data_IF_274335711268
#
_entry.id   IF_274335711268
#
_cell.length_a   1.000
_cell.length_b   1.000
_cell.length_c   1.000
_cell.angle_alpha   90.00
_cell.angle_beta   90.00
_cell.angle_gamma   90.00
#
_symmetry.space_group_name_H-M   'P 1'
#
loop_
_entity.id
_entity.type
_entity.pdbx_description
1 polymer ?
#
# COMPACT_ATOMS: atom_id res chain seq x y z
N UNK A 1 -1.66 -3.01 -21.94
CA UNK A 1 -0.79 -2.53 -20.70
C UNK A 1 0.56 -2.90 -21.22
N UNK A 2 1.20 -1.80 -21.55
CA UNK A 2 2.59 -1.49 -22.50
C UNK A 2 3.54 -2.49 -22.72
N UNK A 3 4.09 -3.18 -21.58
CA UNK A 3 4.83 -4.04 -21.43
C UNK A 3 4.28 -5.35 -22.25
N UNK A 4 3.26 -6.04 -22.12
CA UNK A 4 2.74 -6.86 -22.68
C UNK A 4 2.51 -6.97 -24.21
N UNK A 5 1.97 -5.61 -24.77
CA UNK A 5 2.14 -5.60 -25.51
C UNK A 5 3.63 -5.54 -26.75
N UNK A 6 4.54 -5.14 -25.96
CA UNK A 6 5.64 -5.23 -26.29
C UNK A 6 6.26 -6.98 -26.44
N UNK A 7 5.70 -7.73 -25.28
CA UNK A 7 6.04 -8.84 -25.41
C UNK A 7 5.60 -9.76 -26.74
N UNK A 8 4.16 -9.09 -27.07
CA UNK A 8 3.55 -9.72 -28.05
C UNK A 8 4.25 -9.50 -29.39
N UNK A 9 4.84 -8.48 -29.76
CA UNK A 9 5.79 -8.21 -30.39
C UNK A 9 7.12 -8.79 -30.47
N UNK A 10 7.37 -9.10 -29.77
CA UNK A 10 8.52 -10.27 -29.16
C UNK A 10 9.87 -9.24 -29.10
N UNK A 11 9.65 -7.86 -28.44
CA UNK A 11 10.97 -7.08 -28.04
C UNK A 11 11.49 -7.76 -27.08
N UNK A 12 12.55 -7.61 -27.36
CA UNK A 12 13.55 -8.65 -26.06
C UNK A 12 13.40 -7.38 -24.64
N UNK A 13 13.63 -8.17 -23.67
CA UNK A 13 13.25 -7.43 -22.30
C UNK A 13 13.82 -6.30 -21.92
N UNK A 14 15.51 -6.61 -22.47
CA UNK A 14 16.35 -5.30 -22.08
C UNK A 14 16.15 -3.83 -22.91
N UNK A 15 15.05 -3.88 -23.90
CA UNK A 15 14.37 -2.83 -24.63
C UNK A 15 13.39 -2.72 -24.29
N UNK A 16 12.11 -3.14 -23.52
CA UNK A 16 11.62 -3.19 -23.44
C UNK A 16 11.76 -2.43 -21.84
N UNK A 17 12.92 -2.56 -21.18
CA UNK A 17 13.18 -1.71 -19.46
C UNK A 17 13.90 -0.05 -20.57
N UNK A 18 14.40 -0.42 -21.43
CA UNK A 18 14.64 0.88 -22.04
C UNK A 18 13.62 1.66 -22.27
N UNK A 19 12.29 0.96 -22.96
CA UNK A 19 11.09 1.77 -23.35
C UNK A 19 10.28 2.34 -22.36
N UNK A 20 10.26 1.23 -21.39
CA UNK A 20 9.43 1.78 -19.87
C UNK A 20 10.28 2.37 -19.33
N UNK A 21 11.54 2.45 -18.95
CA UNK A 21 12.60 3.33 -18.25
C UNK A 21 12.18 2.39 -16.48
N UNK A 22 12.18 1.11 -16.78
CA UNK A 22 12.25 0.34 -15.68
C UNK A 22 13.96 -0.64 -15.88
N UNK A 23 14.00 -1.12 -14.61
CA UNK A 23 14.98 -1.56 -14.14
C UNK A 23 15.36 -3.24 -15.17
N UNK A 24 15.84 -3.51 -15.87
CA UNK A 24 16.41 -4.50 -16.71
C UNK A 24 15.82 -6.35 -15.86
N UNK A 25 16.10 -5.81 -15.02
CA UNK A 25 15.63 -7.19 -14.15
C UNK A 25 14.61 -7.29 -13.89
N UNK A 26 13.61 -6.13 -13.48
CA UNK A 26 12.10 -5.93 -13.47
C UNK A 26 11.54 -6.22 -15.10
N UNK A 27 12.23 -6.14 -15.63
CA UNK A 27 11.45 -6.69 -17.43
C UNK A 27 11.90 -8.26 -17.08
N UNK A 28 12.57 -8.41 -16.74
CA UNK A 28 12.97 -9.98 -17.21
C UNK A 28 12.00 -10.79 -16.33
N UNK A 29 11.89 -10.18 -15.15
CA UNK A 29 10.61 -10.89 -13.98
C UNK A 29 9.34 -10.56 -14.96
N UNK A 30 9.28 -9.53 -15.13
CA UNK A 30 7.62 -9.21 -16.56
C UNK A 30 7.41 -10.31 -17.43
N UNK A 31 8.95 -10.60 -18.11
CA UNK A 31 8.52 -11.18 -19.64
C UNK A 31 8.19 -12.89 -18.88
N UNK A 32 9.34 -13.38 -18.17
CA UNK A 32 8.81 -14.37 -17.29
C UNK A 32 7.38 -15.00 -16.89
N UNK A 33 6.60 -13.77 -16.44
CA UNK A 33 5.06 -13.87 -15.68
C UNK A 33 4.72 -14.12 -16.92
N UNK A 34 4.73 -13.12 -17.87
CA UNK A 34 3.69 -12.87 -19.28
C UNK A 34 3.82 -14.44 -19.60
N UNK A 35 5.23 -15.04 -19.92
CA UNK A 35 4.90 -16.26 -20.54
C UNK A 35 4.28 -17.30 -19.54
N UNK A 36 4.13 -17.12 -18.38
CA UNK A 36 3.72 -18.28 -17.45
C UNK A 36 2.17 -17.75 -17.71
N UNK A 37 1.53 -17.00 -17.87
CA UNK A 37 -0.08 -16.56 -17.80
C UNK A 37 -0.54 -15.78 -18.62
N UNK A 38 0.17 -14.60 -19.54
CA UNK A 38 -0.15 -14.04 -20.33
C UNK A 38 -0.55 -12.67 -20.13
N UNK A 39 -0.95 -11.75 -20.75
CA UNK A 39 -1.37 -10.51 -20.11
C UNK A 39 -2.12 -10.06 -18.74
N UNK A 40 -2.85 -11.47 -18.43
CA UNK A 40 -3.53 -11.08 -17.04
C UNK A 40 -2.59 -11.82 -15.92
N UNK A 41 -1.29 -12.31 -16.02
CA UNK A 41 -0.59 -12.36 -14.92
C UNK A 41 0.61 -10.92 -14.81
N UNK A 42 0.50 -9.89 -15.84
CA UNK A 42 1.12 -8.89 -16.36
C UNK A 42 0.40 -7.78 -15.32
N UNK A 43 -1.06 -8.27 -15.23
CA UNK A 43 -1.99 -7.26 -14.66
C UNK A 43 -1.37 -7.18 -13.31
N UNK A 44 -1.71 -5.42 -12.77
CA UNK A 44 -1.60 -5.39 -11.54
C UNK A 44 -1.82 -6.51 -10.32
N UNK A 45 -1.20 -7.10 -9.39
CA UNK A 45 -2.30 -7.78 -8.49
C UNK A 45 -3.22 -6.87 -7.47
N UNK A 46 -2.99 -5.38 -7.62
CA UNK A 46 -3.54 -4.80 -6.81
C UNK A 46 -2.22 -4.46 -6.21
N UNK A 47 -1.99 -2.99 -4.77
CA UNK A 47 -0.87 -2.12 -4.57
C UNK A 47 -0.36 -3.89 -3.62
N UNK A 48 0.83 -3.48 -3.94
CA UNK A 48 1.60 -4.18 -2.96
C UNK A 48 1.89 -4.23 -1.78
N UNK A 49 1.70 -3.06 -1.08
CA UNK A 49 1.26 -2.69 0.01
C UNK A 49 0.40 -3.50 1.34
N UNK A 50 0.83 -3.90 2.45
CA UNK A 50 -0.53 -4.50 3.46
C UNK A 50 -1.74 -3.68 3.15
N UNK A 51 -2.55 -4.71 2.69
CA UNK A 51 -4.23 -4.59 3.13
C UNK A 51 -4.55 -3.52 4.25
N UNK A 52 -5.13 -2.50 4.14
CA UNK A 52 -5.48 -1.66 5.03
C UNK A 52 -6.03 -2.77 6.19
N UNK A 53 -5.47 -2.69 7.40
CA UNK A 53 -6.15 -4.17 8.53
C UNK A 53 -7.68 -3.45 8.60
N UNK A 54 -7.25 -1.66 8.77
CA UNK A 54 -8.91 -1.77 9.25
C UNK A 54 -10.11 -1.84 7.85
N UNK A 55 -11.44 -2.12 8.50
CA UNK A 55 -12.47 -2.10 7.50
C UNK A 55 -12.73 -0.58 7.50
N UNK A 56 -13.51 -0.63 6.48
CA UNK A 56 -14.06 1.05 6.13
C UNK A 56 -14.67 1.54 7.37
N UNK A 57 -16.10 0.98 8.31
CA UNK A 57 -16.52 1.47 8.78
C UNK A 57 -15.34 1.52 10.07
N UNK A 58 -14.04 0.54 10.20
CA UNK A 58 -13.13 0.97 11.66
C UNK A 58 -12.98 2.14 11.38
N UNK A 59 -12.16 2.94 9.42
CA UNK A 59 -11.93 4.01 9.71
C UNK A 59 -12.99 5.10 9.85
N UNK A 60 -14.36 5.38 9.31
CA UNK A 60 -14.77 6.15 10.24
C UNK A 60 -14.81 6.25 11.27
N UNK A 61 -14.94 5.02 12.34
CA UNK A 61 -14.91 4.97 13.49
C UNK A 61 -14.08 5.82 14.26
N UNK A 62 -12.62 5.76 13.42
CA UNK A 62 -11.24 6.26 13.93
C UNK A 62 -10.92 7.74 13.55
N UNK A 63 -11.86 8.54 12.46
CA UNK A 63 -12.14 9.63 12.33
C UNK A 63 -12.64 10.56 12.94
N UNK A 64 -13.78 9.56 13.87
CA UNK A 64 -14.58 10.15 14.87
C UNK A 64 -13.71 10.54 16.07
N UNK A 65 -13.10 9.80 16.67
CA UNK A 65 -12.17 9.22 17.55
C UNK A 65 -10.74 10.37 17.38
N UNK A 66 -10.44 10.79 16.35
CA UNK A 66 -9.62 11.64 16.12
C UNK A 66 -9.89 12.94 15.75
N UNK A 67 -11.24 13.20 16.00
CA UNK A 67 -11.81 14.83 16.08
C UNK A 67 -12.11 15.08 17.14
N UNK A 68 -12.65 13.93 18.43
CA UNK A 68 -12.72 14.10 20.06
C UNK A 68 -11.42 14.66 20.49
N UNK A 69 -9.89 14.72 19.57
CA UNK A 69 -8.64 15.30 20.07
C UNK A 69 -8.36 14.15 20.72
N UNK A 70 -6.79 14.27 21.40
CA UNK A 70 -5.85 13.39 22.16
C UNK A 70 -6.24 13.35 23.61
N UNK A 71 -6.40 14.08 24.32
CA UNK A 71 -7.20 14.29 25.85
C UNK A 71 -8.65 13.54 25.80
N UNK A 72 -9.16 13.02 24.91
CA UNK A 72 -10.09 12.42 25.25
C UNK A 72 -10.09 11.15 25.56
N UNK A 73 -8.65 10.82 24.93
CA UNK A 73 -8.37 9.14 24.92
C UNK A 73 -7.28 8.66 25.72
N UNK A 74 -6.91 10.07 26.78
CA UNK A 74 -5.63 9.79 27.86
C UNK A 74 -4.58 10.69 27.69
N UNK A 75 -4.60 11.36 26.45
CA UNK A 75 -3.32 12.27 26.42
C UNK A 75 -3.55 13.36 26.30
N UNK A 76 -3.13 14.03 28.07
CA UNK A 76 -3.42 15.32 28.22
C UNK A 76 -2.52 16.47 27.72
N UNK A 77 -0.58 15.86 28.05
CA UNK A 77 -0.01 16.37 27.68
C UNK A 77 0.36 17.64 26.79
N UNK A 78 -0.73 17.69 25.89
CA UNK A 78 -0.56 18.40 24.22
C UNK A 78 -2.00 17.62 23.30
N UNK A 79 -2.01 18.51 22.80
CA UNK A 79 -3.83 18.42 22.13
C UNK A 79 -3.10 17.59 20.38
N UNK A 80 -2.01 16.84 20.08
CA UNK A 80 -1.29 16.58 19.01
C UNK A 80 -1.74 15.00 19.01
N UNK A 81 -2.00 14.67 17.91
CA UNK A 81 -2.17 13.18 17.34
C UNK A 81 -0.46 13.19 16.59
N UNK A 82 0.16 11.92 17.47
CA UNK A 82 0.98 11.54 16.84
C UNK A 82 0.85 10.03 16.42
N UNK A 83 1.54 9.71 15.19
CA UNK A 83 1.35 8.59 14.38
C UNK A 83 1.39 7.17 15.42
N UNK A 84 2.59 7.43 16.69
CA UNK A 84 2.41 6.73 17.69
C UNK A 84 1.33 6.07 18.33
N UNK A 85 0.52 7.50 18.90
CA UNK A 85 -0.56 7.48 19.63
C UNK A 85 -1.93 7.42 19.16
N UNK A 86 -1.77 7.62 17.26
CA UNK A 86 -2.91 6.62 16.69
C UNK A 86 -2.53 5.18 16.63
N UNK A 87 -1.59 4.98 16.38
CA UNK A 87 -1.43 3.17 16.36
C UNK A 87 -1.80 2.92 17.94
N UNK A 88 -1.64 3.26 18.84
CA UNK A 88 -1.65 3.43 20.12
C UNK A 88 -3.65 2.96 20.50
N UNK A 89 -4.19 3.96 19.93
CA UNK A 89 -5.77 4.17 20.13
C UNK A 89 -6.19 3.04 18.73
N UNK A 90 -5.39 2.59 17.67
CA UNK A 90 -6.16 1.77 16.82
C UNK A 90 -6.01 0.15 17.28
N UNK A 91 -5.14 -0.06 18.66
CA UNK A 91 -4.79 -0.89 19.10
C UNK A 91 -6.24 -1.29 19.97
N UNK A 92 -5.99 -0.25 20.82
CA UNK A 92 -6.93 -0.17 22.40
C UNK A 92 -8.25 -0.23 21.94
N UNK A 93 -9.03 0.62 20.48
CA UNK A 93 -10.64 0.45 19.89
C UNK A 93 -10.72 -0.71 18.83
N UNK A 94 -9.78 -1.46 18.12
CA UNK A 94 -10.26 -2.42 17.35
C UNK A 94 -9.33 -3.49 17.55
N UNK A 95 -8.07 -3.28 18.65
CA UNK A 95 -7.30 -4.85 18.59
C UNK A 95 -7.01 -5.22 17.35
N UNK A 96 -6.08 -4.05 16.63
CA UNK A 96 -5.15 -4.06 15.55
C UNK A 96 -3.94 -3.76 15.30
N UNK A 97 -2.96 -4.37 15.30
CA UNK A 97 -1.80 -3.53 15.53
C UNK A 97 -1.31 -3.28 14.42
N UNK A 98 -0.90 -1.71 14.52
CA UNK A 98 -0.37 -0.97 13.12
C UNK A 98 0.90 -0.57 13.75
N UNK A 99 2.46 -0.39 12.68
CA UNK A 99 3.45 0.01 12.69
C UNK A 99 3.41 1.82 12.75
N UNK A 100 4.41 2.58 13.40
CA UNK A 100 4.42 3.99 13.26
C UNK A 100 3.96 4.18 11.36
N UNK A 101 4.81 3.98 11.01
CA UNK A 101 4.56 4.14 9.60
C UNK A 101 3.50 3.30 8.50
N UNK A 102 2.74 2.50 9.71
CA UNK A 102 1.30 1.95 9.06
C UNK A 102 0.69 3.12 9.56
N UNK A 103 0.50 3.64 11.06
CA UNK A 103 -0.68 4.72 10.82
C UNK A 103 -0.24 5.93 10.45
N UNK A 104 0.70 6.89 10.02
CA UNK A 104 1.06 7.70 9.48
C UNK A 104 0.52 7.57 8.03
N UNK A 105 0.04 6.53 7.49
CA UNK A 105 -0.78 6.48 6.35
C UNK A 105 -2.18 6.19 6.57
N UNK A 106 -2.75 6.59 7.68
CA UNK A 106 -3.83 6.86 8.00
C UNK A 106 -4.02 8.10 8.68
N UNK A 107 -3.22 8.90 8.78
CA UNK A 107 -3.49 10.65 8.79
C UNK A 107 -3.68 10.97 7.87
#
# INVERSE_FOLDING_TARGET
>A
MQAAELFEQMVKPSEVARRLRVSVKSAYQWHQLWRDGGVQALASRGPSGSRCRLSPRCLEKLATYLEEGPAAHGWVEDQVWTASRVATLIGRKFHVSYSVSGATRLM
#
